data_IF_272824885543
#
_entry.id   IF_272824885543
#
_cell.length_a   1.000
_cell.length_b   1.000
_cell.length_c   1.000
_cell.angle_alpha   90.00
_cell.angle_beta   90.00
_cell.angle_gamma   90.00
#
_symmetry.space_group_name_H-M   'P 1'
#
loop_
_entity.id
_entity.type
_entity.pdbx_description
1 polymer ?
#
# COMPACT_ATOMS: atom_id res chain seq x y z
N UNK A 1 -28.01 57.78 13.95
CA UNK A 1 -28.19 56.21 14.06
C UNK A 1 -27.04 55.96 13.25
N UNK A 2 -25.92 55.94 13.34
CA UNK A 2 -24.62 55.71 11.97
C UNK A 2 -24.65 54.03 11.97
N UNK A 3 -24.87 53.35 11.17
CA UNK A 3 -25.44 52.21 11.29
C UNK A 3 -23.81 51.31 10.50
N UNK A 4 -23.61 50.14 11.29
CA UNK A 4 -22.22 49.41 11.83
C UNK A 4 -21.80 48.86 10.39
N UNK A 5 -20.87 49.31 9.17
CA UNK A 5 -21.02 48.67 8.25
C UNK A 5 -19.68 47.33 8.73
N UNK A 6 -20.31 46.51 8.51
CA UNK A 6 -18.89 44.93 8.84
C UNK A 6 -17.73 45.21 7.76
N UNK A 7 -16.63 45.23 8.49
CA UNK A 7 -15.42 45.62 7.29
C UNK A 7 -15.39 44.37 6.90
N UNK A 8 -14.92 44.39 5.55
CA UNK A 8 -14.82 43.43 4.49
C UNK A 8 -13.52 42.28 4.85
N UNK A 9 -12.41 43.47 5.47
CA UNK A 9 -11.24 42.81 6.08
C UNK A 9 -11.24 41.73 7.26
N UNK A 10 -11.95 42.33 8.41
CA UNK A 10 -11.98 41.65 9.25
C UNK A 10 -13.18 40.19 9.24
N UNK A 11 -14.35 40.46 7.97
CA UNK A 11 -14.72 38.96 7.47
C UNK A 11 -13.66 37.93 7.02
N UNK A 12 -12.79 38.64 5.72
CA UNK A 12 -12.06 37.69 5.29
C UNK A 12 -10.73 37.14 6.70
N UNK A 13 -10.21 38.07 7.31
CA UNK A 13 -9.50 37.69 8.31
C UNK A 13 -10.21 36.32 9.50
N UNK A 14 -11.49 36.22 9.47
CA UNK A 14 -12.73 35.39 10.61
C UNK A 14 -12.17 34.04 9.76
N UNK A 15 -12.72 33.87 8.27
CA UNK A 15 -12.82 33.20 7.57
C UNK A 15 -11.55 32.24 7.45
N UNK A 16 -10.38 32.71 7.66
CA UNK A 16 -8.73 32.63 7.62
C UNK A 16 -8.85 31.86 8.56
N UNK A 17 -9.00 32.09 9.89
CA UNK A 17 -9.40 31.36 11.16
C UNK A 17 -9.98 30.26 11.57
N UNK A 18 -11.03 29.89 10.55
CA UNK A 18 -12.05 29.02 10.61
C UNK A 18 -11.65 27.75 9.59
N UNK A 19 -11.25 27.91 8.44
CA UNK A 19 -10.71 26.89 7.83
C UNK A 19 -9.22 26.36 8.40
N UNK A 20 -8.28 27.14 9.09
CA UNK A 20 -6.92 26.56 9.39
C UNK A 20 -7.54 25.53 10.61
N UNK A 21 -8.53 25.84 11.84
CA UNK A 21 -8.83 24.78 12.46
C UNK A 21 -9.59 23.28 11.94
N UNK A 22 -10.11 23.64 11.02
CA UNK A 22 -10.87 22.00 10.83
C UNK A 22 -9.92 21.14 9.65
N UNK A 23 -8.40 21.53 8.99
CA UNK A 23 -7.89 20.67 8.72
C UNK A 23 -6.65 20.18 9.63
N UNK A 24 -6.55 20.39 11.37
CA UNK A 24 -6.03 19.59 12.08
C UNK A 24 -6.45 18.51 12.84
N UNK A 25 -7.94 18.35 12.62
CA UNK A 25 -8.56 17.60 12.88
C UNK A 25 -8.83 16.53 12.43
N UNK A 26 -8.91 16.58 10.82
CA UNK A 26 -9.41 15.26 9.60
C UNK A 26 -8.23 14.43 8.87
N UNK A 27 -6.97 14.40 9.28
CA UNK A 27 -5.90 14.07 8.73
C UNK A 27 -6.02 12.82 9.50
N UNK A 28 -6.58 11.75 10.19
CA UNK A 28 -6.84 10.81 9.70
C UNK A 28 -6.55 10.05 8.92
N UNK A 29 -5.22 10.10 8.23
CA UNK A 29 -5.13 9.24 6.76
C UNK A 29 -5.50 8.27 7.34
N UNK A 30 -6.43 7.38 5.98
CA UNK A 30 -6.72 6.09 6.21
C UNK A 30 -5.13 5.53 5.51
N UNK A 31 -4.55 4.62 7.10
CA UNK A 31 -3.61 3.68 6.46
C UNK A 31 -4.00 2.60 6.87
N UNK A 32 -4.06 1.65 5.30
CA UNK A 32 -4.07 0.45 5.76
C UNK A 32 -3.58 -0.40 6.62
N UNK A 33 -4.51 -1.05 7.79
CA UNK A 33 -3.57 -1.71 8.88
C UNK A 33 -2.42 -3.05 7.96
N UNK A 34 -1.86 -2.92 7.23
CA UNK A 34 -1.34 -3.73 6.60
C UNK A 34 0.44 -3.77 7.17
N UNK A 35 0.18 -5.09 7.93
CA UNK A 35 1.86 -5.39 7.99
C UNK A 35 2.58 -6.51 8.03
N UNK A 36 3.88 -6.37 7.82
CA UNK A 36 4.82 -7.67 7.49
C UNK A 36 3.66 -9.48 7.82
N UNK A 37 3.75 -10.24 7.23
CA UNK A 37 3.69 -11.67 7.58
C UNK A 37 4.63 -12.80 8.43
N UNK A 38 4.12 -13.79 8.60
CA UNK A 38 5.04 -14.59 9.32
C UNK A 38 5.88 -15.05 7.75
N UNK A 39 6.92 -15.08 8.06
CA UNK A 39 8.04 -16.24 7.23
C UNK A 39 7.55 -17.16 6.78
N UNK A 40 7.20 -18.21 5.76
CA UNK A 40 6.52 -19.13 5.57
C UNK A 40 7.34 -20.00 4.55
N UNK A 41 7.38 -21.75 4.64
CA UNK A 41 8.61 -22.64 3.70
C UNK A 41 7.68 -22.55 2.76
N UNK A 42 8.25 -22.84 1.41
CA UNK A 42 7.68 -23.68 0.29
C UNK A 42 8.71 -24.47 -0.09
N UNK A 43 7.88 -25.50 -1.10
CA UNK A 43 8.56 -26.35 -2.23
C UNK A 43 10.12 -26.23 -2.41
N UNK A 44 10.23 -24.27 -2.64
CA UNK A 44 11.09 -23.43 -3.94
C UNK A 44 12.05 -22.74 -3.14
N UNK A 45 11.38 -22.72 -1.89
CA UNK A 45 12.49 -21.84 -0.92
C UNK A 45 11.37 -21.13 0.28
N UNK A 46 12.18 -19.92 0.93
CA UNK A 46 11.09 -19.28 1.83
C UNK A 46 10.28 -18.20 1.24
N UNK A 47 9.50 -17.61 2.23
CA UNK A 47 9.39 -15.95 1.80
C UNK A 47 8.25 -15.66 2.82
N UNK A 48 7.94 -14.32 2.43
CA UNK A 48 7.24 -13.18 3.45
C UNK A 48 6.60 -12.50 2.81
N UNK A 49 5.07 -12.44 3.11
CA UNK A 49 3.95 -12.04 2.51
C UNK A 49 3.47 -10.51 3.53
N UNK A 50 2.12 -10.81 3.58
CA UNK A 50 1.53 -9.26 4.31
C UNK A 50 0.60 -9.90 4.90
N UNK A 51 -0.03 -9.03 6.03
CA UNK A 51 -1.36 -9.53 7.09
C UNK A 51 -1.91 -8.24 6.48
N UNK A 52 -3.47 -8.48 5.74
CA UNK A 52 -4.21 -7.73 5.45
C UNK A 52 -5.44 -7.66 5.52
N UNK A 53 -5.93 -6.69 6.49
CA UNK A 53 -7.35 -7.55 7.02
C UNK A 53 -7.51 -8.44 7.81
N UNK A 54 -6.20 -8.80 8.72
CA UNK A 54 -6.33 -10.21 9.30
C UNK A 54 -6.07 -11.34 8.27
N UNK A 55 -5.45 -11.09 7.23
CA UNK A 55 -5.32 -12.43 6.30
C UNK A 55 -4.04 -12.00 5.66
N UNK A 56 -3.50 -13.77 5.49
CA UNK A 56 -2.31 -13.52 5.00
C UNK A 56 -2.43 -13.61 3.70
N UNK A 57 -1.74 -12.61 2.94
CA UNK A 57 -1.62 -12.27 1.75
C UNK A 57 0.15 -12.38 1.03
N UNK A 58 -0.12 -13.19 0.16
CA UNK A 58 1.41 -13.25 -0.86
C UNK A 58 1.40 -13.24 -2.12
N UNK A 59 2.04 -12.06 -2.91
CA UNK A 59 2.17 -11.70 -4.01
C UNK A 59 3.14 -12.24 -4.48
N UNK A 60 3.25 -12.00 -6.24
CA UNK A 60 4.72 -12.23 -7.15
C UNK A 60 5.27 -13.33 -7.12
N UNK A 61 4.83 -14.37 -6.31
CA UNK A 61 5.81 -15.82 -6.07
C UNK A 61 5.08 -16.41 -7.28
N UNK A 62 6.22 -17.09 -8.50
CA UNK A 62 6.69 -17.44 -9.67
C UNK A 62 5.86 -19.37 -9.27
N UNK A 63 5.25 -19.45 -10.50
CA UNK A 63 4.94 -20.83 -10.21
C UNK A 63 5.40 -22.16 -11.10
N UNK A 64 6.24 -21.07 -12.02
CA UNK A 64 6.60 -21.81 -13.31
C UNK A 64 8.22 -21.14 -13.64
N UNK A 65 9.33 -21.41 -14.70
CA UNK A 65 10.08 -21.16 -14.95
C UNK A 65 9.79 -19.95 -16.15
N UNK A 66 10.55 -19.22 -16.54
CA UNK A 66 10.71 -18.40 -17.56
C UNK A 66 10.10 -19.12 -18.77
N UNK A 67 9.17 -18.46 -19.79
CA UNK A 67 8.35 -19.42 -20.96
C UNK A 67 8.95 -18.45 -22.59
N UNK A 68 10.01 -17.59 -21.66
CA UNK A 68 10.79 -16.81 -23.08
C UNK A 68 11.75 -17.79 -23.44
N UNK A 69 12.46 -17.47 -24.66
CA UNK A 69 13.59 -18.36 -25.17
C UNK A 69 13.40 -19.66 -25.65
N UNK A 70 14.26 -20.67 -24.90
CA UNK A 70 14.08 -22.06 -25.52
C UNK A 70 12.73 -22.77 -24.51
N UNK A 71 12.25 -22.32 -23.52
CA UNK A 71 10.95 -22.75 -23.12
C UNK A 71 9.39 -21.76 -24.03
N UNK A 72 9.69 -21.26 -24.80
CA UNK A 72 8.55 -20.77 -25.47
C UNK A 72 8.07 -21.89 -26.43
N UNK A 73 6.77 -21.91 -26.00
CA UNK A 73 5.97 -23.07 -26.32
C UNK A 73 6.43 -24.65 -26.22
N UNK A 74 7.09 -24.45 -25.39
CA UNK A 74 7.26 -26.03 -24.77
C UNK A 74 6.41 -25.83 -23.57
N UNK A 75 5.81 -27.12 -22.83
CA UNK A 75 5.15 -27.15 -21.81
C UNK A 75 6.06 -26.49 -20.66
N UNK A 76 5.26 -26.25 -19.42
CA UNK A 76 5.28 -25.76 -18.18
C UNK A 76 6.83 -26.41 -17.24
N UNK A 77 7.78 -25.49 -17.11
CA UNK A 77 8.64 -26.24 -16.07
C UNK A 77 8.35 -25.13 -14.96
N UNK A 78 9.12 -26.27 -13.75
CA UNK A 78 9.11 -25.77 -12.39
C UNK A 78 10.41 -24.53 -12.01
N UNK A 79 9.72 -23.61 -11.46
CA UNK A 79 10.98 -22.43 -11.35
C UNK A 79 11.96 -23.22 -10.30
N UNK A 80 13.06 -22.33 -10.56
CA UNK A 80 13.95 -22.49 -9.72
C UNK A 80 13.89 -22.34 -8.32
N UNK A 81 14.62 -22.93 -7.57
CA UNK A 81 14.58 -23.02 -6.03
C UNK A 81 15.47 -21.40 -5.85
N UNK A 82 15.23 -20.87 -4.41
CA UNK A 82 15.87 -19.30 -4.34
C UNK A 82 16.45 -19.98 -2.53
N UNK A 83 17.45 -19.19 -2.42
CA UNK A 83 18.21 -18.44 -0.70
C UNK A 83 17.32 -17.69 -0.19
N UNK A 84 17.49 -17.92 0.63
CA UNK A 84 16.88 -17.13 1.70
C UNK A 84 15.85 -17.06 1.80
N UNK A 85 15.04 -15.59 2.17
CA UNK A 85 13.43 -15.47 1.95
C UNK A 85 13.16 -14.23 0.96
N UNK A 86 12.32 -14.82 0.23
CA UNK A 86 11.65 -14.10 -0.91
C UNK A 86 10.22 -12.83 -0.53
N UNK A 87 9.99 -11.54 -0.76
CA UNK A 87 9.67 -10.93 -0.27
C UNK A 87 8.28 -11.26 -1.55
N UNK A 88 7.15 -11.29 -0.95
CA UNK A 88 6.34 -11.51 -1.56
C UNK A 88 5.03 -10.12 -1.16
N UNK A 89 5.42 -9.64 -1.59
CA UNK A 89 4.65 -7.82 -1.16
C UNK A 89 4.14 -7.43 -2.09
N UNK A 90 4.42 -7.38 -3.59
CA UNK A 90 3.70 -6.39 -4.75
C UNK A 90 3.73 -7.69 -5.90
N UNK A 91 2.50 -7.42 -7.02
CA UNK A 91 2.38 -8.26 -7.93
C UNK A 91 3.25 -7.55 -9.26
N UNK A 92 4.55 -8.44 -9.75
CA UNK A 92 5.19 -8.44 -10.80
C UNK A 92 4.36 -8.13 -12.23
#
# INVERSE_FOLDING_TARGET
MSNGKVDRRAFLGACAAGCAGLILGTTRAWASDTKPGAIVETSYGRIRGLVIDKVNAFKGIRYGAPTSGANRFMPAVKPEAWTGVKEAMESE
#
